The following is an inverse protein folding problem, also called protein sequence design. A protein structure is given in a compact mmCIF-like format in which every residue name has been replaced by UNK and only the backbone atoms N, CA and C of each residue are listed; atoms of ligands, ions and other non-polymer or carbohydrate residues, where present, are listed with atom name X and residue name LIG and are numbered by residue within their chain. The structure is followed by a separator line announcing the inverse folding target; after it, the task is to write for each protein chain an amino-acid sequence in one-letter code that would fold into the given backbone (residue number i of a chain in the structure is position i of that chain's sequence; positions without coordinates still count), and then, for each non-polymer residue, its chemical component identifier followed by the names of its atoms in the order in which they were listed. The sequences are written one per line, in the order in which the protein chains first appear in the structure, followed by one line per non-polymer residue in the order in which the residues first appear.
data_IF_090746096424
#
_entry.id   IF_090746096424
#
_cell.length_a   1.000
_cell.length_b   1.000
_cell.length_c   1.000
_cell.angle_alpha   90.00
_cell.angle_beta   90.00
_cell.angle_gamma   90.00
#
_symmetry.space_group_name_H-M   'P 1'
#
loop_
_entity.id
_entity.type
_entity.pdbx_description
1 polymer ?
#
# COMPACT_ATOMS: atom_id res chain seq x y z
N UNK A 1 17.71 -41.05 36.26
CA UNK A 1 16.26 -40.81 35.82
C UNK A 1 16.90 -39.37 34.93
N UNK A 2 17.27 -38.89 33.88
CA UNK A 2 17.44 -38.21 33.22
C UNK A 2 16.54 -37.21 32.82
N UNK A 3 16.01 -36.11 32.91
CA UNK A 3 15.06 -34.88 32.50
C UNK A 3 15.07 -34.95 31.26
N UNK A 4 14.38 -34.97 30.53
CA UNK A 4 14.49 -34.72 28.40
C UNK A 4 13.45 -33.35 29.33
N UNK A 5 14.94 -32.63 28.68
CA UNK A 5 14.64 -30.76 28.76
C UNK A 5 13.86 -31.07 27.22
N UNK A 6 12.68 -30.13 26.70
CA UNK A 6 11.91 -30.36 25.40
C UNK A 6 12.82 -28.72 24.83
N UNK A 7 13.62 -28.42 24.30
CA UNK A 7 14.02 -27.55 23.35
C UNK A 7 13.29 -26.97 22.65
N UNK A 8 12.10 -26.13 23.13
CA UNK A 8 11.01 -25.18 21.94
C UNK A 8 11.97 -24.49 20.67
N UNK A 9 11.60 -25.23 19.96
CA UNK A 9 11.82 -24.85 18.67
C UNK A 9 12.09 -23.20 18.13
N UNK A 10 13.60 -22.79 17.48
CA UNK A 10 13.10 -21.38 17.87
C UNK A 10 12.27 -20.75 17.00
N UNK A 11 11.72 -19.86 17.09
CA UNK A 11 10.89 -18.49 16.70
C UNK A 11 11.59 -17.96 15.08
N UNK A 12 11.54 -18.38 14.32
CA UNK A 12 11.62 -17.98 13.28
C UNK A 12 12.10 -16.36 13.11
N UNK A 13 12.85 -15.75 13.19
CA UNK A 13 13.09 -14.13 12.95
C UNK A 13 13.60 -14.32 11.35
N UNK A 14 12.99 -12.88 10.27
CA UNK A 14 13.43 -12.90 9.56
C UNK A 14 12.02 -12.83 8.26
N UNK A 15 10.97 -11.97 8.45
CA UNK A 15 10.66 -11.06 6.76
C UNK A 15 10.69 -10.53 6.51
N UNK A 16 12.15 -10.11 6.17
CA UNK A 16 12.88 -9.09 5.68
C UNK A 16 12.21 -8.01 5.70
N UNK A 17 12.71 -7.09 6.74
CA UNK A 17 11.99 -5.84 7.36
C UNK A 17 13.22 -4.63 6.99
N UNK A 18 13.53 -4.91 6.18
CA UNK A 18 14.68 -4.42 5.97
C UNK A 18 13.91 -2.96 5.01
N UNK A 19 14.09 -1.95 5.56
CA UNK A 19 13.93 -0.29 5.08
C UNK A 19 14.26 0.27 4.25
N UNK A 20 14.32 0.10 2.92
CA UNK A 20 15.24 0.89 2.16
C UNK A 20 15.71 2.54 2.58
N UNK A 21 16.95 2.20 2.19
CA UNK A 21 17.37 3.46 2.69
C UNK A 21 17.30 4.58 1.80
N UNK A 22 16.17 5.43 2.23
CA UNK A 22 16.23 6.43 1.49
C UNK A 22 16.42 7.59 2.38
N UNK A 23 17.05 8.89 1.92
CA UNK A 23 17.71 9.75 2.09
C UNK A 23 16.23 10.60 2.83
N UNK A 24 16.45 11.50 3.66
CA UNK A 24 15.34 12.44 4.38
C UNK A 24 14.61 13.17 3.46
N UNK A 25 15.58 13.61 2.09
CA UNK A 25 15.36 14.78 0.87
C UNK A 25 14.57 13.55 -0.18
N UNK A 26 14.21 12.44 -0.20
CA UNK A 26 13.82 11.55 -0.61
C UNK A 26 12.47 12.01 -1.85
N UNK A 27 12.64 12.08 -3.16
CA UNK A 27 11.32 12.51 -3.43
C UNK A 27 10.42 11.42 -3.41
N UNK A 28 8.79 11.81 -3.90
CA UNK A 28 7.77 10.56 -3.90
C UNK A 28 7.99 9.51 -5.30
N UNK A 29 9.03 10.16 -6.47
CA UNK A 29 9.18 9.35 -7.20
C UNK A 29 10.52 8.24 -7.08
N UNK A 30 11.24 8.79 -5.85
CA UNK A 30 11.95 7.54 -5.75
C UNK A 30 11.63 6.41 -4.81
N UNK A 31 10.35 7.55 -3.57
CA UNK A 31 10.11 6.48 -2.53
C UNK A 31 8.91 5.14 -3.57
N UNK A 32 8.50 5.64 -4.63
CA UNK A 32 7.68 4.83 -5.58
C UNK A 32 8.19 4.04 -6.38
N UNK A 33 9.69 4.08 -6.65
CA UNK A 33 10.43 3.16 -7.32
C UNK A 33 11.35 2.56 -5.75
N UNK A 34 11.17 2.49 -5.10
CA UNK A 34 11.90 1.90 -3.77
C UNK A 34 10.68 0.96 -2.98
N UNK A 35 9.12 1.03 -3.58
CA UNK A 35 8.53 0.70 -3.03
C UNK A 35 7.94 -0.76 -4.20
N UNK A 36 8.48 -0.48 -5.41
CA UNK A 36 8.10 -1.51 -6.23
C UNK A 36 8.63 -3.25 -5.35
N UNK A 37 9.96 -3.20 -5.36
CA UNK A 37 10.10 -4.83 -4.87
C UNK A 37 9.76 -5.10 -3.31
N UNK A 38 9.00 -3.94 -2.59
CA UNK A 38 8.46 -4.00 -1.35
C UNK A 38 7.90 -5.61 -0.57
N UNK A 39 8.61 -6.39 0.19
CA UNK A 39 8.10 -7.87 0.87
C UNK A 39 7.96 -7.69 2.19
N UNK A 40 7.65 -6.64 2.83
CA UNK A 40 7.21 -6.34 4.11
C UNK A 40 6.02 -6.78 4.62
N UNK A 41 4.59 -7.69 3.93
CA UNK A 41 4.07 -8.42 4.63
C UNK A 41 3.26 -9.29 3.51
N UNK A 42 3.03 -10.62 3.69
CA UNK A 42 2.71 -11.74 2.90
C UNK A 42 1.73 -11.01 1.26
N UNK A 43 1.80 -10.44 1.12
CA UNK A 43 0.48 -10.09 0.18
C UNK A 43 1.36 -9.45 -0.96
N UNK A 44 2.23 -9.35 -1.32
CA UNK A 44 2.90 -9.04 -2.59
C UNK A 44 3.37 -10.52 -3.03
N UNK A 45 2.94 -11.93 -2.42
CA UNK A 45 3.35 -13.03 -2.90
C UNK A 45 1.76 -13.06 -4.19
N UNK A 46 1.05 -12.67 -3.84
CA UNK A 46 -0.38 -12.87 -4.27
C UNK A 46 -1.14 -12.15 -5.59
N UNK A 47 -0.46 -10.83 -4.87
CA UNK A 47 -0.86 -9.59 -5.83
C UNK A 47 0.02 -9.36 -6.55
N UNK A 48 -0.38 -8.84 -8.23
CA UNK A 48 0.12 -8.95 -9.18
C UNK A 48 1.45 -7.57 -9.13
N UNK A 49 1.49 -6.62 -8.56
CA UNK A 49 2.33 -5.25 -8.20
C UNK A 49 2.16 -4.82 -7.25
N UNK A 50 2.79 -3.85 -6.60
CA UNK A 50 2.68 -2.76 -5.80
C UNK A 50 1.99 -1.88 -6.55
N UNK A 51 0.57 -1.06 -5.82
CA UNK A 51 0.17 0.00 -6.31
C UNK A 51 0.12 1.20 -5.14
N UNK A 52 1.52 1.99 -6.34
CA UNK A 52 1.63 2.93 -4.86
C UNK A 52 0.80 4.53 -5.08
N UNK A 53 0.67 5.28 -4.39
CA UNK A 53 -0.12 6.60 -4.63
C UNK A 53 0.36 7.37 -5.34
N UNK A 54 -0.43 8.13 -5.94
CA UNK A 54 -0.33 9.22 -7.08
C UNK A 54 -1.51 10.17 -7.35
N UNK A 55 -0.50 11.71 -7.93
CA UNK A 55 -0.43 13.16 -7.72
C UNK A 55 0.53 13.75 -7.62
N UNK A 56 0.74 15.13 -7.67
CA UNK A 56 1.56 15.86 -7.61
C UNK A 56 2.32 16.09 -5.80
N UNK A 57 3.42 16.33 -5.63
CA UNK A 57 4.52 16.34 -3.93
C UNK A 57 3.85 17.28 -3.79
N UNK A 58 3.31 18.48 -3.73
CA UNK A 58 2.15 19.32 -3.23
C UNK A 58 1.32 19.65 -2.97
N UNK A 59 0.50 18.52 -3.42
CA UNK A 59 -0.75 17.77 -2.96
C UNK A 59 -1.28 19.01 -1.57
N UNK A 60 -2.70 19.80 -1.96
CA UNK A 60 -3.35 20.06 -0.93
C UNK A 60 -4.23 19.24 -0.55
N UNK A 61 -4.86 18.13 -0.71
CA UNK A 61 -5.10 17.13 -0.29
C UNK A 61 -4.68 15.65 -0.67
N UNK A 62 -4.98 14.51 0.75
CA UNK A 62 -4.85 13.02 0.14
C UNK A 62 -5.92 12.60 0.60
N UNK A 63 -6.21 11.39 -0.02
CA UNK A 63 -7.48 10.50 -0.13
C UNK A 63 -6.61 9.53 0.15
N UNK A 64 -7.07 8.17 1.10
CA UNK A 64 -6.20 7.26 1.40
C UNK A 64 -7.75 6.47 1.62
N UNK A 65 -7.21 5.24 0.57
CA UNK A 65 -8.34 4.46 0.43
C UNK A 65 -7.63 2.47 1.10
N UNK A 66 -8.33 1.83 1.22
CA UNK A 66 -8.41 0.80 1.93
C UNK A 66 -6.85 0.28 1.51
N UNK A 67 -7.07 -0.58 0.41
CA UNK A 67 -6.28 -1.18 -0.43
C UNK A 67 -6.38 -0.96 -1.90
N UNK A 68 -5.41 -1.42 -2.74
CA UNK A 68 -5.86 -1.71 -4.47
C UNK A 68 -7.08 -2.95 -4.72
N UNK A 69 -8.04 -2.54 -5.69
CA UNK A 69 -8.58 -3.65 -6.17
C UNK A 69 -7.79 -4.32 -7.37
N UNK A 70 -9.23 -5.22 -8.03
CA UNK A 70 -8.28 -5.88 -8.81
C UNK A 70 -8.28 -4.58 -10.41
N UNK A 71 -8.54 -4.40 -10.95
CA UNK A 71 -8.12 -3.16 -11.95
C UNK A 71 -6.81 -2.38 -11.31
N UNK A 72 -7.08 -1.62 -10.38
CA UNK A 72 -5.52 -0.84 -9.67
C UNK A 72 -4.44 -2.22 -9.54
N UNK A 73 -4.63 -3.35 -8.85
CA UNK A 73 -3.52 -4.20 -8.82
C UNK A 73 -3.05 -4.38 -10.76
N UNK A 74 -4.02 -5.02 -11.60
CA UNK A 74 -3.47 -4.89 -12.85
C UNK A 74 -2.74 -3.47 -13.54
N UNK A 75 -3.60 -2.76 -13.67
CA UNK A 75 -2.99 -1.19 -14.20
C UNK A 75 -1.80 -1.08 -13.43
N UNK A 76 -1.61 -1.15 -12.01
CA UNK A 76 -0.41 -0.75 -11.19
C UNK A 76 -0.57 1.02 -11.11
N UNK A 77 -1.87 1.64 -10.96
CA UNK A 77 -2.60 2.91 -10.50
C UNK A 77 -3.94 3.09 -9.79
N UNK A 78 -3.75 3.62 -8.37
CA UNK A 78 -4.81 3.66 -7.44
C UNK A 78 -5.85 4.37 -8.43
N UNK A 79 -7.12 4.12 -7.61
CA UNK A 79 -8.44 4.79 -8.07
C UNK A 79 -8.96 4.75 -9.43
N UNK A 80 -8.18 3.56 -10.28
CA UNK A 80 -8.66 3.68 -11.85
C UNK A 80 -9.89 2.44 -12.12
N UNK A 81 -10.73 2.17 -10.79
CA UNK A 81 -11.63 0.92 -10.67
C UNK A 81 -13.04 2.00 -10.71
N UNK A 82 -14.21 1.06 -10.27
CA UNK A 82 -15.47 1.54 -10.15
C UNK A 82 -15.36 3.03 -9.21
N UNK A 83 -14.45 2.49 -7.48
CA UNK A 83 -14.67 3.79 -6.78
C UNK A 83 -13.48 4.59 -7.12
N UNK A 84 -12.76 4.78 -8.14
CA UNK A 84 -12.19 5.81 -8.92
C UNK A 84 -12.84 6.93 -9.17
N UNK A 85 -13.88 5.73 -9.90
CA UNK A 85 -14.57 6.87 -11.07
C UNK A 85 -16.24 7.89 -10.03
N UNK A 86 -16.07 7.16 -8.51
CA UNK A 86 -16.88 7.60 -7.87
C UNK A 86 -16.33 9.03 -7.41
N UNK A 87 -15.11 8.63 -7.09
CA UNK A 87 -13.91 10.02 -6.40
C UNK A 87 -13.96 10.72 -7.49
N UNK A 88 -13.83 10.82 -8.43
CA UNK A 88 -13.62 11.61 -9.45
C UNK A 88 -14.99 12.18 -9.62
N UNK A 89 -16.10 11.77 -9.86
CA UNK A 89 -17.35 12.40 -9.72
C UNK A 89 -17.65 13.13 -8.30
N UNK A 90 -16.95 12.98 -7.41
CA UNK A 90 -16.87 13.69 -6.00
C UNK A 90 -16.41 14.75 -6.00
N UNK A 91 -15.24 14.39 -6.53
CA UNK A 91 -14.60 15.60 -6.23
C UNK A 91 -14.49 16.75 -7.49
N UNK A 92 -15.61 16.62 -8.82
CA UNK A 92 -15.86 17.45 -9.41
C UNK A 92 -17.19 18.20 -9.34
N UNK A 93 -17.95 17.39 -8.00
CA UNK A 93 -19.42 17.94 -7.15
C UNK A 93 -18.70 19.04 -6.20
N UNK A 94 -17.85 18.60 -5.53
CA UNK A 94 -17.05 19.48 -4.72
C UNK A 94 -16.29 20.36 -5.09
N UNK A 95 -15.93 20.77 -6.60
CA UNK A 95 -15.07 21.53 -7.25
C UNK A 95 -13.70 21.28 -6.83
N UNK A 96 -13.61 20.35 -6.58
CA UNK A 96 -11.91 19.99 -6.44
C UNK A 96 -11.03 19.22 -7.05
N UNK A 97 -10.34 20.29 -7.79
CA UNK A 97 -9.38 19.71 -9.08
C UNK A 97 -8.56 18.52 -8.76
N UNK A 98 -9.17 17.50 -9.31
CA UNK A 98 -7.85 16.26 -9.12
C UNK A 98 -6.66 16.04 -9.35
N UNK A 99 -6.26 17.49 -10.12
CA UNK A 99 -4.35 17.29 -10.07
C UNK A 99 -4.11 17.82 -9.64
N UNK A 100 -4.88 18.44 -8.09
CA UNK A 100 -4.54 18.82 -7.12
C UNK A 100 -4.17 18.32 -5.76
N UNK A 101 -5.00 16.55 -6.27
CA UNK A 101 -5.01 16.03 -5.15
C UNK A 101 -3.99 14.82 -5.65
N UNK A 102 -3.52 13.97 -3.89
CA UNK A 102 -2.44 13.13 -3.81
C UNK A 102 -3.49 11.84 -3.38
N UNK A 103 -3.82 10.82 -4.11
CA UNK A 103 -4.90 9.76 -3.74
C UNK A 103 -3.78 8.30 -3.76
N UNK A 104 -3.88 7.81 -2.75
CA UNK A 104 -3.23 6.24 -2.23
C UNK A 104 -4.07 5.11 -1.69
N UNK A 105 -3.77 4.29 -0.71
CA UNK A 105 -4.11 3.46 -0.24
C UNK A 105 -3.42 2.92 1.26
N UNK A 106 -3.87 2.71 2.58
CA UNK A 106 -3.13 2.31 3.60
C UNK A 106 -2.42 1.13 3.00
N UNK A 107 -2.82 -0.04 2.34
CA UNK A 107 -2.15 -1.32 2.10
C UNK A 107 -1.49 -1.18 0.42
N UNK A 108 -0.25 -1.46 0.30
CA UNK A 108 0.04 -1.35 -1.11
C UNK A 108 0.02 -2.27 -2.47
N UNK A 109 -0.22 -3.79 -1.57
CA UNK A 109 -0.69 -4.76 -2.55
C UNK A 109 -2.06 -4.94 -2.43
N UNK A 110 -2.98 -5.77 -2.89
CA UNK A 110 -4.57 -6.25 -3.13
C UNK A 110 -4.27 -7.46 -3.00
N UNK A 111 -4.78 -7.67 -1.83
CA UNK A 111 -5.42 -8.63 -0.71
C UNK A 111 -6.88 -8.99 -1.80
N UNK A 112 -6.79 -10.65 -1.72
CA UNK A 112 -8.31 -11.07 -2.86
C UNK A 112 -8.18 -12.98 -2.17
N UNK A 113 -9.51 -13.06 -2.54
CA UNK A 113 -9.87 -14.66 -2.22
C UNK A 113 -9.68 -14.94 -3.57
N UNK A 114 -9.46 -15.67 -4.75
CA UNK A 114 -9.43 -16.54 -5.74
C UNK A 114 -10.74 -17.34 -5.69
N UNK A 115 -11.91 -16.79 -6.44
CA UNK A 115 -13.01 -17.75 -6.63
C UNK A 115 -13.67 -18.03 -8.52
N UNK A 116 -12.70 -19.29 -8.86
CA UNK A 116 -12.25 -19.46 -9.95
C UNK A 116 -11.66 -18.55 -10.84
N UNK A 117 -12.19 -17.61 -11.96
CA UNK A 117 -11.27 -16.77 -12.53
C UNK A 117 -11.46 -14.92 -11.79
N UNK A 118 -12.42 -15.52 -10.85
CA UNK A 118 -12.29 -14.07 -10.38
C UNK A 118 -11.63 -13.92 -9.18
N UNK A 119 -10.93 -12.64 -8.88
CA UNK A 119 -10.50 -12.06 -7.64
C UNK A 119 -11.34 -11.22 -6.73
N UNK A 120 -11.41 -12.10 -5.92
CA UNK A 120 -12.65 -11.29 -4.77
C UNK A 120 -12.00 -10.62 -3.33
N UNK A 121 -11.95 -9.22 -3.55
CA UNK A 121 -11.37 -8.29 -2.56
C UNK A 121 -11.44 -8.92 -1.03
N UNK A 122 -10.73 -9.08 -0.10
CA UNK A 122 -10.52 -9.08 1.08
C UNK A 122 -9.64 -8.41 1.81
N UNK A 123 -10.84 -7.93 3.16
CA UNK A 123 -9.99 -6.06 4.12
C UNK A 123 -8.42 -7.54 4.38
N UNK A 124 -7.19 -5.83 4.08
CA UNK A 124 -6.03 -6.42 4.94
C UNK A 124 -6.29 -6.06 6.81
N UNK A 125 -5.84 -7.22 7.39
CA UNK A 125 -5.50 -7.60 8.74
C UNK A 125 -4.78 -6.16 9.39
N UNK A 126 -4.71 -5.95 10.68
CA UNK A 126 -3.98 -5.26 11.35
C UNK A 126 -2.67 -5.53 11.23
N UNK A 127 -1.85 -6.18 11.20
CA UNK A 127 0.02 -6.99 10.71
C UNK A 127 -0.16 -6.44 9.49
N UNK A 128 -0.78 -6.58 8.09
CA UNK A 128 -0.61 -5.85 6.81
C UNK A 128 -0.91 -4.55 7.02
N UNK A 129 -1.58 -4.00 7.57
CA UNK A 129 -1.75 -2.58 7.50
C UNK A 129 -1.00 -1.69 8.73
N UNK A 130 -0.44 -2.07 9.76
CA UNK A 130 0.97 -1.41 10.20
C UNK A 130 2.39 -2.27 10.01
N UNK A 131 2.33 -3.19 8.85
CA UNK A 131 3.57 -3.59 7.62
C UNK A 131 3.93 -2.17 6.79
N UNK A 132 2.33 -1.92 6.03
CA UNK A 132 2.44 -1.06 5.23
C UNK A 132 2.74 0.62 5.60
N UNK A 133 1.77 0.75 6.45
CA UNK A 133 2.11 2.13 6.94
C UNK A 133 3.04 2.98 7.05
N UNK A 134 4.19 2.23 7.39
CA UNK A 134 5.96 2.51 6.82
C UNK A 134 5.80 3.50 5.42
N UNK A 135 5.01 3.13 4.64
CA UNK A 135 4.88 3.85 3.46
C UNK A 135 4.03 5.04 3.28
N UNK A 136 3.05 4.41 3.62
CA UNK A 136 1.86 5.49 3.76
C UNK A 136 2.48 7.28 4.53
N UNK A 137 3.31 6.72 6.27
CA UNK A 137 3.71 7.80 6.34
C UNK A 137 4.96 8.12 5.52
N UNK A 138 5.55 7.78 5.13
CA UNK A 138 6.76 8.63 4.05
C UNK A 138 5.83 9.41 3.26
N UNK A 139 4.95 8.54 2.35
CA UNK A 139 3.96 9.64 1.41
C UNK A 139 3.55 11.04 1.62
N UNK A 140 3.05 10.87 3.04
CA UNK A 140 2.48 11.95 4.11
C UNK A 140 3.43 12.60 4.41
N UNK A 141 4.98 12.51 5.25
CA UNK A 141 6.02 13.27 5.41
C UNK A 141 6.37 14.12 4.25
N UNK A 142 6.14 13.68 3.02
CA UNK A 142 6.73 14.44 1.93
C UNK A 142 6.05 15.35 1.27
N UNK A 143 4.64 14.74 1.43
CA UNK A 143 3.56 15.43 0.70
C UNK A 143 3.54 16.75 1.45
N UNK A 144 3.52 16.71 2.75
CA UNK A 144 2.57 17.77 4.16
C UNK A 144 1.48 18.70 3.86
N UNK A 145 0.28 17.66 3.32
CA UNK A 145 -0.47 18.11 2.80
C UNK A 145 -1.41 19.25 4.18
N UNK A 146 -1.83 20.28 3.98
CA UNK A 146 -2.68 21.23 5.03
C UNK A 146 -3.68 20.61 6.17
#
# INVERSE_FOLDING_TARGET
MAATNQAKAPVRRGLDDAKPVLGEDASIAELRAAAKPCRRCPLWRDATQTVFGEGPENAEVVFVGEQPGDQEDVAGKPFVGPAGRILDATLNDAEIERRKTYVTNAVKHFKFEPRGKRRIHSKPNAGEIQACRWWLDRELDLIQPN
#
